data_IF_915486041555
#
_entry.id   IF_915486041555
#
_cell.length_a   1.000
_cell.length_b   1.000
_cell.length_c   1.000
_cell.angle_alpha   90.00
_cell.angle_beta   90.00
_cell.angle_gamma   90.00
#
_symmetry.space_group_name_H-M   'P 1'
#
loop_
_entity.id
_entity.type
_entity.pdbx_description
1 polymer ?
#
# COMPACT_ATOMS: atom_id res chain seq x y z
N UNK A 1 42.32 -14.80 47.72
CA UNK A 1 41.15 -14.90 46.85
C UNK A 1 39.87 -14.29 46.62
N UNK A 2 40.60 -13.36 45.07
CA UNK A 2 40.35 -12.04 44.81
C UNK A 2 39.79 -12.54 43.51
N UNK A 3 39.59 -14.16 42.96
CA UNK A 3 39.24 -13.98 41.53
C UNK A 3 38.04 -14.29 40.50
N UNK A 4 37.39 -14.07 41.86
CA UNK A 4 35.76 -14.77 41.71
C UNK A 4 34.81 -13.66 41.84
N UNK A 5 34.67 -12.25 42.29
CA UNK A 5 34.12 -11.08 41.64
C UNK A 5 33.84 -10.75 40.44
N UNK A 6 35.06 -10.27 39.71
CA UNK A 6 34.94 -9.80 38.26
C UNK A 6 34.09 -10.61 37.53
N UNK A 7 34.11 -11.91 37.62
CA UNK A 7 33.16 -13.16 36.55
C UNK A 7 31.59 -13.56 37.14
N UNK A 8 31.45 -12.67 38.05
CA UNK A 8 29.91 -12.79 38.41
C UNK A 8 29.49 -11.39 38.24
N UNK A 9 30.25 -10.37 37.83
CA UNK A 9 29.66 -9.29 37.68
C UNK A 9 29.78 -8.38 35.94
N UNK A 10 30.78 -9.30 35.23
CA UNK A 10 30.80 -9.44 33.74
C UNK A 10 29.11 -10.79 33.62
N UNK A 11 28.78 -12.09 34.17
CA UNK A 11 27.90 -12.26 34.35
C UNK A 11 26.54 -11.51 34.09
N UNK A 12 26.89 -10.93 34.93
CA UNK A 12 25.19 -10.30 35.92
C UNK A 12 24.99 -8.89 34.75
N UNK A 13 26.39 -8.47 33.81
CA UNK A 13 25.88 -7.64 33.09
C UNK A 13 25.55 -8.04 31.65
N UNK A 14 26.11 -9.52 31.42
CA UNK A 14 25.70 -9.96 30.22
C UNK A 14 24.18 -10.65 30.36
N UNK A 15 23.52 -11.06 31.83
CA UNK A 15 22.27 -11.41 31.73
C UNK A 15 21.50 -9.92 31.40
N UNK A 16 21.67 -9.30 32.44
CA UNK A 16 21.38 -7.62 32.15
C UNK A 16 21.27 -6.94 30.69
N UNK A 17 21.81 -6.98 29.91
CA UNK A 17 21.98 -6.63 28.69
C UNK A 17 21.33 -7.50 27.77
N UNK A 18 21.52 -8.92 28.10
CA UNK A 18 20.28 -9.90 27.06
C UNK A 18 18.70 -9.95 27.73
N UNK A 19 18.20 -9.50 29.03
CA UNK A 19 16.70 -9.02 29.36
C UNK A 19 16.29 -8.05 28.98
N UNK A 20 17.46 -6.56 28.52
CA UNK A 20 17.11 -5.76 27.77
C UNK A 20 17.07 -5.94 26.19
N UNK A 21 17.73 -6.55 25.92
CA UNK A 21 17.44 -6.99 23.81
C UNK A 21 16.45 -7.87 23.95
N UNK A 22 16.96 -8.47 24.21
CA UNK A 22 15.85 -9.61 24.76
C UNK A 22 14.20 -9.50 23.93
N UNK A 23 13.74 -8.40 24.71
CA UNK A 23 12.12 -7.92 24.63
C UNK A 23 12.10 -7.18 23.15
N UNK A 24 13.19 -6.74 22.71
CA UNK A 24 13.04 -5.92 21.63
C UNK A 24 13.35 -6.83 20.07
N UNK A 25 13.64 -8.57 20.22
CA UNK A 25 13.91 -9.27 19.38
C UNK A 25 12.44 -10.30 19.31
N UNK A 26 11.51 -9.60 20.11
CA UNK A 26 10.05 -10.11 20.08
C UNK A 26 9.27 -8.85 19.15
N UNK A 27 9.45 -8.36 18.91
CA UNK A 27 8.78 -7.40 18.25
C UNK A 27 8.00 -8.11 17.42
N UNK A 28 6.83 -8.11 17.16
CA UNK A 28 6.23 -8.91 16.05
C UNK A 28 6.12 -8.21 14.79
N UNK A 29 6.34 -8.40 13.41
CA UNK A 29 6.67 -8.24 12.53
C UNK A 29 4.59 -7.43 12.32
N UNK A 30 4.32 -6.31 12.16
CA UNK A 30 3.01 -5.77 12.29
C UNK A 30 2.85 -5.87 10.48
N UNK A 31 2.30 -6.94 9.97
CA UNK A 31 1.92 -7.00 8.69
C UNK A 31 0.24 -6.38 8.20
N UNK A 32 0.32 -5.64 6.91
CA UNK A 32 -1.13 -5.32 6.74
C UNK A 32 -1.42 -6.23 6.25
N UNK A 33 -2.97 -6.53 6.65
CA UNK A 33 -3.81 -7.79 6.28
C UNK A 33 -4.74 -7.00 5.55
N UNK A 34 -5.34 -8.19 4.77
CA UNK A 34 -6.05 -7.92 3.30
C UNK A 34 -7.44 -8.48 3.81
N UNK A 35 -8.13 -6.92 4.06
CA UNK A 35 -9.66 -7.03 4.83
C UNK A 35 -11.05 -7.80 3.67
N UNK A 36 -10.36 -7.44 2.60
CA UNK A 36 -11.23 -7.73 1.32
C UNK A 36 -10.65 -7.59 -0.23
N UNK A 37 -10.84 -8.36 -0.97
CA UNK A 37 -10.84 -8.93 -2.30
C UNK A 37 -11.72 -8.95 -3.06
N UNK A 38 -11.65 -8.17 -4.35
CA UNK A 38 -12.92 -8.29 -5.17
C UNK A 38 -11.70 -8.17 -6.37
N UNK A 39 -12.50 -8.58 -7.83
CA UNK A 39 -12.31 -8.50 -9.20
C UNK A 39 -13.45 -8.15 -10.05
N UNK A 40 -13.30 -6.37 -10.08
CA UNK A 40 -14.53 -5.50 -11.10
C UNK A 40 -14.18 -5.48 -12.34
N UNK A 41 -15.33 -6.02 -13.12
CA UNK A 41 -15.16 -5.66 -14.51
C UNK A 41 -15.69 -3.87 -14.83
N UNK A 42 -14.83 -3.33 -15.59
CA UNK A 42 -15.16 -1.92 -15.65
C UNK A 42 -14.48 -1.24 -17.14
N UNK A 43 -15.13 -0.30 -17.49
CA UNK A 43 -15.05 0.41 -18.48
C UNK A 43 -14.03 1.55 -18.24
N UNK A 44 -14.76 2.32 -17.31
CA UNK A 44 -13.22 2.92 -16.60
C UNK A 44 -13.92 3.39 -15.29
N UNK A 45 -12.57 3.54 -14.64
CA UNK A 45 -12.06 3.84 -13.21
C UNK A 45 -11.76 5.40 -13.59
N UNK A 46 -12.07 6.46 -12.42
CA UNK A 46 -11.79 7.94 -11.98
C UNK A 46 -11.90 8.06 -10.59
N UNK A 47 -10.36 8.42 -10.43
CA UNK A 47 -9.55 8.34 -8.71
C UNK A 47 -9.87 10.10 -9.00
N UNK A 48 -10.19 10.77 -7.71
CA UNK A 48 -10.35 12.00 -7.58
C UNK A 48 -9.32 12.42 -6.51
N UNK A 49 -8.76 13.11 -6.65
CA UNK A 49 -7.53 13.67 -5.00
C UNK A 49 -7.34 15.10 -5.34
N UNK A 50 -7.20 15.58 -4.18
CA UNK A 50 -6.62 17.11 -3.87
C UNK A 50 -4.57 16.53 -3.89
N UNK A 51 -4.18 15.27 -4.11
CA UNK A 51 -2.58 15.15 -4.29
C UNK A 51 -2.67 15.50 -6.00
N UNK A 52 -2.18 16.32 -6.42
CA UNK A 52 -1.93 16.91 -7.54
C UNK A 52 -0.52 16.99 -7.66
N UNK A 53 0.36 17.33 -6.61
CA UNK A 53 1.67 17.92 -7.03
C UNK A 53 2.57 16.40 -7.29
N UNK A 54 3.28 16.19 -8.00
CA UNK A 54 4.07 15.44 -8.86
C UNK A 54 4.13 14.38 -9.71
N UNK A 55 2.37 14.04 -9.58
CA UNK A 55 1.44 12.93 -9.98
C UNK A 55 1.51 13.14 -11.65
N UNK A 56 2.45 12.14 -12.31
CA UNK A 56 2.31 12.27 -13.93
C UNK A 56 0.76 11.55 -14.46
N UNK A 57 0.32 12.07 -15.00
CA UNK A 57 -0.90 11.93 -15.63
C UNK A 57 -2.26 12.12 -14.71
N UNK A 58 -1.95 13.00 -13.52
CA UNK A 58 -3.23 13.90 -13.21
C UNK A 58 -4.12 15.28 -13.92
N UNK A 59 -4.77 15.42 -14.21
CA UNK A 59 -5.37 16.47 -14.71
C UNK A 59 -6.66 16.84 -13.54
N UNK A 60 -6.47 18.21 -13.36
CA UNK A 60 -7.40 19.12 -12.58
C UNK A 60 -8.47 17.80 -11.44
N UNK A 61 -7.14 17.37 -10.81
CA UNK A 61 -7.41 16.60 -9.40
C UNK A 61 -7.70 15.11 -9.87
N UNK A 62 -7.93 14.55 -11.30
CA UNK A 62 -8.86 13.64 -11.33
C UNK A 62 -7.12 12.61 -12.31
N UNK A 63 -7.23 11.50 -11.86
CA UNK A 63 -6.29 9.94 -12.44
C UNK A 63 -7.98 9.56 -13.26
N UNK A 64 -7.73 9.12 -14.43
CA UNK A 64 -8.27 8.23 -15.39
C UNK A 64 -7.70 7.65 -15.68
N UNK A 65 -8.36 6.28 -15.87
CA UNK A 65 -8.29 5.09 -16.65
C UNK A 65 -9.17 4.55 -17.14
N UNK A 66 -9.24 4.21 -18.56
CA UNK A 66 -10.21 3.92 -19.90
C UNK A 66 -9.53 2.84 -20.83
N UNK A 67 -10.30 2.64 -21.97
CA UNK A 67 -9.80 1.99 -23.26
C UNK A 67 -8.81 2.68 -23.81
N UNK A 68 -9.57 4.02 -23.76
CA UNK A 68 -8.62 4.91 -24.65
C UNK A 68 -7.56 6.00 -24.18
N UNK A 69 -6.25 6.95 -24.22
CA UNK A 69 -5.85 7.45 -24.18
C UNK A 69 -4.26 6.90 -23.79
N UNK A 70 -3.70 8.17 -22.76
CA UNK A 70 -2.24 7.25 -22.13
C UNK A 70 -2.56 6.46 -21.14
N UNK A 71 -3.53 6.85 -20.18
CA UNK A 71 -4.02 5.28 -19.03
C UNK A 71 -4.71 4.31 -19.29
N UNK A 72 -4.04 3.04 -20.14
CA UNK A 72 -5.20 2.12 -20.05
C UNK A 72 -5.42 1.36 -19.30
N UNK A 73 -7.04 0.92 -19.57
CA UNK A 73 -7.16 0.08 -18.27
C UNK A 73 -6.45 -1.37 -18.23
N UNK A 74 -6.18 -1.83 -19.61
CA UNK A 74 -5.21 -3.14 -19.92
C UNK A 74 -3.84 -3.03 -19.38
N UNK A 75 -3.75 -1.51 -18.56
CA UNK A 75 -2.27 -1.35 -17.92
C UNK A 75 -2.34 -1.50 -16.39
N UNK A 76 -3.61 -1.36 -15.79
CA UNK A 76 -4.11 -1.05 -14.31
C UNK A 76 -3.98 -2.83 -14.09
N UNK A 77 -3.07 -2.86 -13.51
CA UNK A 77 -2.63 -4.27 -12.45
C UNK A 77 -4.03 -4.64 -11.48
N UNK A 78 -3.81 -3.22 -9.80
CA UNK A 78 -3.93 -3.70 -9.21
C UNK A 78 -4.76 -1.96 -8.26
N UNK A 79 -5.55 -1.89 -7.42
CA UNK A 79 -5.71 -0.75 -7.12
C UNK A 79 -5.81 -1.42 -5.77
N UNK A 80 -5.06 -0.80 -4.86
CA UNK A 80 -5.03 -1.34 -2.93
C UNK A 80 -5.41 -0.11 -2.81
N UNK A 81 -6.97 0.34 -1.70
CA UNK A 81 -7.23 0.52 -1.07
C UNK A 81 -6.99 0.20 0.64
N UNK A 82 -5.49 1.72 1.04
CA UNK A 82 -5.68 1.57 2.43
C UNK A 82 -6.61 2.48 3.74
N UNK A 83 -6.96 1.60 4.56
CA UNK A 83 -7.82 2.04 5.77
C UNK A 83 -7.35 2.22 6.94
N UNK A 84 -7.15 2.85 7.90
CA UNK A 84 -6.99 2.78 8.97
C UNK A 84 -8.30 2.08 9.97
N UNK A 85 -7.85 1.80 11.16
CA UNK A 85 -8.66 0.75 12.32
C UNK A 85 -9.97 1.53 12.66
N UNK A 86 -10.29 2.52 11.88
CA UNK A 86 -11.66 3.28 11.95
C UNK A 86 -12.18 3.07 10.65
N UNK A 87 -11.90 2.58 9.74
CA UNK A 87 -12.41 2.43 8.33
C UNK A 87 -11.84 3.45 7.50
N UNK A 88 -11.10 4.58 8.16
CA UNK A 88 -10.65 5.93 7.28
C UNK A 88 -10.09 5.26 5.95
N UNK A 89 -10.33 5.72 4.74
CA UNK A 89 -9.12 5.81 3.87
C UNK A 89 -7.98 6.62 3.90
N UNK A 90 -6.35 6.10 3.87
CA UNK A 90 -5.38 6.48 4.48
C UNK A 90 -4.95 6.62 2.99
N UNK A 91 -5.02 6.49 1.79
CA UNK A 91 -4.62 6.34 0.63
C UNK A 91 -4.95 5.58 -0.25
N UNK A 92 -4.23 4.96 -1.63
CA UNK A 92 -4.39 3.98 -3.17
C UNK A 92 -3.65 4.04 -3.28
N UNK A 93 -3.13 3.05 -3.60
CA UNK A 93 -1.93 2.05 -4.09
C UNK A 93 -2.90 1.81 -5.56
N UNK A 94 -1.69 2.28 -6.39
CA UNK A 94 -2.29 1.97 -7.81
C UNK A 94 -1.10 1.51 -8.49
N UNK A 95 -1.07 0.24 -8.85
CA UNK A 95 -0.26 -0.88 -9.65
C UNK A 95 -0.54 -1.26 -11.09
N UNK A 96 0.35 -0.34 -11.64
CA UNK A 96 0.07 -0.50 -13.23
C UNK A 96 1.55 -1.00 -14.07
N UNK A 97 1.35 -1.14 -15.27
CA UNK A 97 2.46 -1.49 -16.06
C UNK A 97 2.85 -0.06 -17.08
N UNK A 98 4.41 0.00 -17.27
CA UNK A 98 4.06 1.57 -18.35
C UNK A 98 4.24 1.32 -19.47
N UNK A 99 4.36 -0.11 -19.83
CA UNK A 99 4.10 -0.36 -21.39
C UNK A 99 5.81 -1.04 -21.96
N UNK A 100 6.65 -1.04 -20.69
CA UNK A 100 8.10 -2.08 -21.35
C UNK A 100 8.17 -3.15 -20.12
N UNK A 101 6.89 -3.98 -20.13
CA UNK A 101 6.32 -4.51 -19.05
C UNK A 101 6.75 -3.94 -17.36
N UNK A 102 7.64 -3.36 -17.22
CA UNK A 102 7.76 -3.03 -15.79
C UNK A 102 6.82 -2.55 -14.72
N UNK A 103 6.35 -3.21 -13.56
CA UNK A 103 5.42 -2.79 -12.96
C UNK A 103 5.98 -2.03 -12.36
N UNK A 104 4.95 -0.54 -12.03
CA UNK A 104 5.05 0.85 -11.02
C UNK A 104 3.97 0.41 -10.37
N UNK A 105 4.40 1.11 -9.37
CA UNK A 105 3.37 1.60 -8.51
C UNK A 105 3.37 2.86 -8.02
N UNK A 106 1.82 3.79 -7.95
CA UNK A 106 2.13 4.88 -7.58
C UNK A 106 1.12 5.00 -6.17
N UNK A 107 1.54 5.65 -5.39
CA UNK A 107 0.89 6.40 -4.16
C UNK A 107 -0.04 7.33 -4.05
N UNK A 108 -1.15 7.48 -4.08
CA UNK A 108 -2.29 8.42 -3.70
C UNK A 108 -2.53 9.00 -2.42
N UNK A 109 -2.21 10.02 -1.94
CA UNK A 109 -2.80 10.54 -0.82
C UNK A 109 -4.35 11.32 -0.91
N UNK A 110 -5.14 11.77 -0.32
CA UNK A 110 -6.04 12.88 -0.21
C UNK A 110 -6.83 12.13 -1.20
N UNK A 111 -7.61 10.97 -1.26
CA UNK A 111 -8.71 10.95 -2.03
C UNK A 111 -9.72 11.06 -1.42
N UNK A 112 -10.49 11.69 -2.54
CA UNK A 112 -11.98 12.45 -2.19
C UNK A 112 -13.27 11.37 -2.74
N UNK A 113 -12.65 10.43 -4.61
CA UNK A 113 -13.59 9.95 -4.42
C UNK A 113 -12.81 8.62 -5.71
N UNK A 114 -13.68 7.36 -5.38
CA UNK A 114 -13.04 6.41 -6.41
C UNK A 114 -14.56 6.06 -7.65
N UNK A 115 -14.84 6.12 -8.58
CA UNK A 115 -15.52 6.24 -9.40
C UNK A 115 -15.46 4.72 -10.49
N UNK A 116 -16.31 3.59 -10.20
CA UNK A 116 -16.14 2.09 -11.40
C UNK A 116 -17.50 2.65 -12.18
N UNK A 117 -16.83 3.32 -13.47
CA UNK A 117 -18.09 2.67 -14.57
C UNK A 117 -17.92 1.37 -14.68
N UNK A 118 -19.31 1.15 -14.81
CA UNK A 118 -19.86 -0.33 -15.00
C UNK A 118 -19.86 -0.18 -16.81
N UNK A 119 -19.38 -1.55 -17.23
CA UNK A 119 -19.64 -1.42 -18.51
C UNK A 119 -20.71 -1.97 -19.00
N UNK A 120 -21.65 -1.48 -19.89
CA UNK A 120 -23.13 -1.72 -20.41
C UNK A 120 -23.29 -2.34 -22.09
N UNK A 121 -21.80 -2.11 -22.55
CA UNK A 121 -21.54 -2.59 -24.14
C UNK A 121 -20.60 -3.27 -24.38
N UNK A 122 -20.24 -3.79 -25.42
CA UNK A 122 -19.31 -4.88 -25.80
C UNK A 122 -18.18 -3.94 -25.92
N UNK A 123 -17.68 -3.41 -25.00
CA UNK A 123 -16.54 -2.60 -24.94
C UNK A 123 -15.27 -3.83 -24.48
N UNK A 124 -13.57 -3.27 -24.68
CA UNK A 124 -12.70 -4.39 -24.33
C UNK A 124 -12.71 -4.24 -22.83
N UNK A 125 -13.33 -5.19 -21.90
CA UNK A 125 -12.97 -5.43 -20.44
C UNK A 125 -11.84 -5.24 -20.47
N UNK A 126 -11.71 -4.34 -19.17
CA UNK A 126 -10.54 -4.64 -18.14
C UNK A 126 -10.46 -4.97 -16.81
N UNK A 127 -10.43 -6.40 -16.89
CA UNK A 127 -11.04 -6.68 -15.34
C UNK A 127 -9.88 -5.97 -13.94
N UNK A 128 -10.46 -5.29 -13.28
CA UNK A 128 -9.03 -4.71 -12.18
C UNK A 128 -9.31 -5.36 -11.12
N UNK A 129 -8.23 -5.78 -10.29
CA UNK A 129 -8.44 -6.08 -8.87
C UNK A 129 -7.99 -5.38 -7.94
N UNK A 130 -9.06 -5.45 -7.00
CA UNK A 130 -9.43 -4.12 -6.27
C UNK A 130 -8.85 -5.38 -4.40
N UNK A 131 -8.13 -4.49 -3.74
CA UNK A 131 -8.31 -4.69 -2.18
C UNK A 131 -8.29 -3.67 -1.23
N UNK A 132 -8.88 -4.22 -0.17
CA UNK A 132 -8.73 -3.26 0.65
C UNK A 132 -8.13 -4.17 2.05
N UNK A 133 -6.89 -3.15 2.36
CA UNK A 133 -5.82 -3.43 3.63
C UNK A 133 -5.57 -2.28 4.44
N UNK A 134 -5.51 -3.23 6.08
CA UNK A 134 -5.24 -2.42 6.71
C UNK A 134 -3.86 -1.82 6.71
N UNK A 135 -3.91 -0.69 7.35
CA UNK A 135 -2.60 0.33 7.64
C UNK A 135 -2.29 0.59 8.73
N UNK A 136 -1.89 -1.05 10.00
CA UNK A 136 -1.60 -0.98 11.21
C UNK A 136 -0.30 0.06 11.20
N UNK A 137 0.53 0.35 10.32
CA UNK A 137 1.36 1.32 10.53
C UNK A 137 2.13 1.16 8.58
N UNK A 138 1.79 2.01 7.79
CA UNK A 138 2.51 2.55 6.94
C UNK A 138 3.84 3.32 7.35
N UNK A 139 5.04 2.78 7.60
CA UNK A 139 5.85 3.17 8.33
C UNK A 139 7.14 3.85 7.17
N UNK A 140 6.63 3.51 5.91
CA UNK A 140 7.54 4.23 4.71
C UNK A 140 7.12 3.80 3.20
N UNK A 141 6.14 4.65 2.22
CA UNK A 141 5.70 4.39 1.47
C UNK A 141 6.86 4.86 0.15
N UNK A 142 7.97 4.54 0.10
CA UNK A 142 9.14 4.81 -1.20
C UNK A 142 9.19 3.84 -1.99
#
# INVERSE_FOLDING_TARGET
MVLNSNRKDSLFLLISFLLLVFPLLIINPVGATVLNESQVTVKKITIVTDDVENIPYISRGRLVFSDIGSNRLRNLKRIDIFTDHNGKINGVRIVYYDGINNEKSMFLRKIKSIIFEKSTKSFKKGTVHIRVLTTDEIVNPW
#
